data_IF_961522458331
#
_entry.id   IF_961522458331
#
_cell.length_a   1.000
_cell.length_b   1.000
_cell.length_c   1.000
_cell.angle_alpha   90.00
_cell.angle_beta   90.00
_cell.angle_gamma   90.00
#
_symmetry.space_group_name_H-M   'P 1'
#
loop_
_entity.id
_entity.type
_entity.pdbx_description
1 polymer ?
2 non-polymer ?
3 non-polymer ?
4 non-polymer ?
5 non-polymer ?
6 water ?
#
# COMPACT_ATOMS: atom_id res chain seq x y z
N UNK A 3 -14.81 -18.92 -3.70
CA UNK A 3 -14.69 -18.37 -2.33
C UNK A 3 -13.33 -18.75 -1.72
N UNK A 4 -12.24 -18.28 -2.36
CA UNK A 4 -10.90 -18.68 -2.02
C UNK A 4 -10.07 -17.39 -1.83
N UNK A 5 -9.18 -17.42 -0.83
CA UNK A 5 -8.21 -16.34 -0.63
C UNK A 5 -6.83 -16.79 -1.08
N UNK A 6 -6.16 -15.99 -1.92
CA UNK A 6 -4.78 -16.22 -2.33
C UNK A 6 -3.81 -15.63 -1.32
N UNK A 7 -2.60 -16.17 -1.28
CA UNK A 7 -1.51 -15.61 -0.49
C UNK A 7 -0.22 -15.78 -1.26
N UNK A 8 0.58 -14.70 -1.35
CA UNK A 8 1.89 -14.77 -1.97
C UNK A 8 2.90 -14.32 -0.92
N UNK A 9 3.97 -15.10 -0.80
CA UNK A 9 5.11 -14.83 0.07
C UNK A 9 6.30 -15.57 -0.53
N UNK A 10 7.46 -14.94 -0.61
CA UNK A 10 8.69 -15.59 -1.09
C UNK A 10 9.85 -15.09 -0.25
N UNK A 11 10.57 -16.02 0.40
CA UNK A 11 11.64 -15.66 1.32
C UNK A 11 12.78 -14.95 0.60
N UNK A 12 12.84 -15.05 -0.74
CA UNK A 12 13.88 -14.34 -1.49
C UNK A 12 13.76 -12.83 -1.29
N UNK A 13 12.56 -12.32 -0.92
CA UNK A 13 12.45 -10.89 -0.72
C UNK A 13 13.11 -10.42 0.57
N UNK A 14 13.61 -11.36 1.40
CA UNK A 14 14.41 -10.99 2.57
C UNK A 14 15.81 -10.52 2.18
N UNK A 15 16.28 -10.75 0.94
CA UNK A 15 17.70 -10.54 0.67
C UNK A 15 18.08 -9.07 0.62
N UNK A 16 17.16 -8.18 0.22
CA UNK A 16 17.33 -6.74 0.31
C UNK A 16 17.64 -6.35 1.76
N UNK A 17 18.78 -5.69 1.99
CA UNK A 17 19.18 -5.40 3.36
C UNK A 17 20.04 -4.15 3.37
N UNK A 18 20.20 -3.60 4.58
CA UNK A 18 21.00 -2.40 4.81
C UNK A 18 22.35 -2.83 5.39
N UNK A 19 23.39 -2.80 4.54
CA UNK A 19 24.68 -3.35 4.94
C UNK A 19 25.41 -2.45 5.92
N UNK A 20 24.96 -1.21 6.10
CA UNK A 20 25.61 -0.26 6.99
C UNK A 20 24.91 -0.17 8.33
N UNK A 21 23.68 -0.67 8.37
CA UNK A 21 22.87 -0.51 9.59
C UNK A 21 21.88 -1.66 9.64
N UNK A 22 22.30 -2.78 10.26
CA UNK A 22 21.49 -3.98 10.26
C UNK A 22 20.24 -3.82 11.11
N UNK A 23 20.13 -2.72 11.89
CA UNK A 23 18.93 -2.49 12.69
C UNK A 23 17.97 -1.50 12.04
N UNK A 24 18.24 -1.07 10.79
CA UNK A 24 17.30 -0.19 10.11
C UNK A 24 15.91 -0.84 10.15
N UNK A 25 14.83 -0.08 10.43
CA UNK A 25 13.51 -0.69 10.67
C UNK A 25 12.89 -1.46 9.49
N UNK A 26 13.31 -1.18 8.24
CA UNK A 26 12.73 -1.91 7.12
C UNK A 26 13.48 -3.25 6.98
N UNK A 27 13.21 -4.16 7.93
CA UNK A 27 14.04 -5.35 8.13
C UNK A 27 13.56 -6.50 7.24
N UNK A 28 14.50 -7.37 6.83
CA UNK A 28 14.14 -8.61 6.15
C UNK A 28 13.06 -9.41 6.88
N UNK A 29 13.18 -9.47 8.22
CA UNK A 29 12.30 -10.25 9.08
C UNK A 29 10.86 -9.74 9.10
N UNK A 30 10.62 -8.53 8.56
CA UNK A 30 9.24 -8.07 8.53
C UNK A 30 8.36 -9.11 7.82
N UNK A 31 8.81 -9.62 6.66
CA UNK A 31 7.94 -10.49 5.90
C UNK A 31 7.93 -11.91 6.45
N UNK A 32 9.08 -12.39 6.96
CA UNK A 32 9.13 -13.74 7.52
C UNK A 32 8.33 -13.83 8.82
N UNK A 33 8.37 -12.74 9.63
CA UNK A 33 7.54 -12.74 10.83
C UNK A 33 6.05 -12.77 10.50
N UNK A 34 5.63 -11.98 9.50
CA UNK A 34 4.21 -12.02 9.11
C UNK A 34 3.81 -13.42 8.61
N UNK A 35 4.63 -14.00 7.73
CA UNK A 35 4.35 -15.33 7.21
C UNK A 35 4.25 -16.36 8.35
N UNK A 36 5.20 -16.33 9.30
CA UNK A 36 5.20 -17.26 10.42
C UNK A 36 3.91 -17.13 11.22
N UNK A 37 3.45 -15.89 11.43
CA UNK A 37 2.25 -15.70 12.23
C UNK A 37 1.06 -16.30 11.52
N UNK A 38 1.02 -16.21 10.18
CA UNK A 38 -0.05 -16.84 9.41
C UNK A 38 -0.05 -18.35 9.60
N UNK A 39 1.14 -18.98 9.73
CA UNK A 39 1.20 -20.41 10.00
C UNK A 39 0.70 -20.71 11.42
N UNK A 40 1.19 -19.94 12.40
CA UNK A 40 0.80 -20.12 13.79
C UNK A 40 -0.71 -20.06 13.98
N UNK A 41 -1.37 -19.13 13.30
CA UNK A 41 -2.80 -18.95 13.45
C UNK A 41 -3.58 -19.89 12.50
N UNK A 42 -2.90 -20.77 11.76
CA UNK A 42 -3.55 -21.74 10.89
C UNK A 42 -4.31 -21.09 9.74
N UNK A 43 -3.83 -19.91 9.30
CA UNK A 43 -4.42 -19.23 8.17
C UNK A 43 -3.76 -19.68 6.86
N UNK A 44 -2.47 -20.00 6.93
CA UNK A 44 -1.71 -20.32 5.72
C UNK A 44 -2.31 -21.53 4.99
N UNK A 45 -2.72 -22.55 5.76
CA UNK A 45 -3.26 -23.75 5.16
C UNK A 45 -4.65 -23.54 4.57
N UNK A 46 -5.30 -22.41 4.91
CA UNK A 46 -6.63 -22.07 4.42
C UNK A 46 -6.59 -21.26 3.12
N UNK A 47 -5.38 -20.86 2.72
CA UNK A 47 -5.23 -20.02 1.55
C UNK A 47 -4.71 -20.83 0.37
N UNK A 48 -4.97 -20.31 -0.84
CA UNK A 48 -4.38 -20.80 -2.08
C UNK A 48 -3.05 -20.08 -2.31
N UNK A 49 -1.93 -20.81 -2.32
CA UNK A 49 -0.62 -20.20 -2.45
C UNK A 49 -0.38 -19.78 -3.89
N UNK A 50 -0.14 -18.48 -4.09
CA UNK A 50 0.15 -17.92 -5.42
C UNK A 50 1.65 -17.74 -5.51
N UNK A 51 2.33 -18.17 -6.59
CA UNK A 51 3.77 -18.03 -6.63
C UNK A 51 4.22 -16.60 -6.91
N UNK A 52 5.34 -16.22 -6.32
CA UNK A 52 5.99 -14.98 -6.73
C UNK A 52 6.56 -15.13 -8.13
N UNK A 53 6.77 -14.01 -8.81
CA UNK A 53 7.59 -13.97 -10.02
C UNK A 53 8.22 -12.59 -10.12
N UNK A 54 9.24 -12.47 -10.96
CA UNK A 54 9.79 -11.17 -11.27
C UNK A 54 8.81 -10.41 -12.15
N UNK A 55 8.59 -9.12 -11.84
CA UNK A 55 8.10 -8.17 -12.82
C UNK A 55 9.10 -8.09 -13.96
N UNK A 56 8.59 -7.87 -15.17
CA UNK A 56 9.47 -7.57 -16.29
C UNK A 56 9.75 -6.06 -16.38
N UNK A 57 10.80 -5.68 -17.11
CA UNK A 57 11.08 -4.27 -17.24
C UNK A 57 9.96 -3.56 -17.99
N UNK A 58 9.30 -4.27 -18.93
CA UNK A 58 8.20 -3.66 -19.66
C UNK A 58 7.02 -3.39 -18.71
N UNK A 59 6.80 -4.30 -17.75
CA UNK A 59 5.80 -4.06 -16.72
C UNK A 59 6.17 -2.87 -15.85
N UNK A 60 7.44 -2.76 -15.46
CA UNK A 60 7.83 -1.59 -14.68
C UNK A 60 7.57 -0.30 -15.44
N UNK A 61 7.72 -0.32 -16.79
CA UNK A 61 7.53 0.86 -17.60
C UNK A 61 6.06 1.29 -17.69
N UNK A 62 5.12 0.49 -17.11
CA UNK A 62 3.73 0.94 -16.98
C UNK A 62 3.65 2.22 -16.15
N UNK A 63 4.54 2.36 -15.14
CA UNK A 63 4.58 3.55 -14.30
C UNK A 63 5.91 4.28 -14.23
N UNK A 64 7.03 3.61 -14.55
CA UNK A 64 8.35 4.20 -14.31
C UNK A 64 9.09 4.56 -15.60
N UNK A 65 9.95 5.59 -15.51
CA UNK A 65 10.77 5.95 -16.65
C UNK A 65 11.86 4.90 -16.92
N UNK A 66 12.29 4.81 -18.19
CA UNK A 66 13.36 3.87 -18.49
C UNK A 66 14.64 4.23 -17.75
N UNK A 67 14.91 5.54 -17.55
CA UNK A 67 16.11 5.92 -16.82
C UNK A 67 16.06 5.39 -15.38
N UNK A 68 14.91 5.54 -14.73
CA UNK A 68 14.76 5.07 -13.35
C UNK A 68 14.94 3.56 -13.27
N UNK A 69 14.31 2.83 -14.18
CA UNK A 69 14.44 1.37 -14.18
C UNK A 69 15.92 0.98 -14.37
N UNK A 70 16.59 1.66 -15.33
CA UNK A 70 17.98 1.42 -15.71
C UNK A 70 18.91 1.60 -14.52
N UNK A 71 18.68 2.71 -13.78
CA UNK A 71 19.55 3.12 -12.68
C UNK A 71 19.40 2.10 -11.54
N UNK A 72 18.15 1.78 -11.17
CA UNK A 72 17.99 0.77 -10.13
C UNK A 72 18.61 -0.57 -10.55
N UNK A 73 18.36 -0.99 -11.80
CA UNK A 73 18.95 -2.23 -12.28
C UNK A 73 20.47 -2.24 -12.14
N UNK A 74 21.11 -1.09 -12.41
CA UNK A 74 22.58 -1.00 -12.41
C UNK A 74 23.16 -1.29 -11.02
N UNK A 75 22.31 -1.21 -9.97
CA UNK A 75 22.81 -1.39 -8.61
C UNK A 75 23.14 -2.85 -8.28
N UNK A 76 22.76 -3.82 -9.13
CA UNK A 76 22.88 -5.25 -8.87
C UNK A 76 24.33 -5.76 -8.75
N UNK A 77 25.30 -5.06 -9.37
CA UNK A 77 26.69 -5.47 -9.39
C UNK A 77 27.60 -4.39 -8.78
N UNK A 78 27.03 -3.33 -8.15
CA UNK A 78 27.79 -2.25 -7.53
C UNK A 78 28.52 -2.70 -6.26
N UNK A 79 29.73 -2.16 -6.07
CA UNK A 79 30.44 -2.34 -4.81
C UNK A 79 29.78 -1.46 -3.75
N UNK A 80 30.02 -1.74 -2.44
CA UNK A 80 29.42 -0.94 -1.36
C UNK A 80 29.45 0.57 -1.50
N UNK A 81 30.61 1.13 -1.88
CA UNK A 81 30.78 2.57 -1.97
C UNK A 81 29.77 3.16 -2.95
N UNK A 82 29.54 2.41 -4.04
CA UNK A 82 28.68 2.93 -5.08
C UNK A 82 27.19 2.76 -4.74
N UNK A 83 26.89 1.68 -4.01
CA UNK A 83 25.54 1.49 -3.48
C UNK A 83 25.21 2.62 -2.51
N UNK A 84 26.17 2.98 -1.65
CA UNK A 84 25.96 4.10 -0.74
C UNK A 84 25.68 5.38 -1.51
N UNK A 85 26.53 5.67 -2.51
CA UNK A 85 26.39 6.90 -3.26
C UNK A 85 25.03 6.99 -3.95
N UNK A 86 24.64 5.88 -4.60
CA UNK A 86 23.39 5.87 -5.34
C UNK A 86 22.21 6.03 -4.38
N UNK A 87 22.19 5.26 -3.29
CA UNK A 87 21.11 5.38 -2.32
C UNK A 87 20.93 6.82 -1.84
N UNK A 88 22.08 7.50 -1.62
CA UNK A 88 22.09 8.84 -1.08
C UNK A 88 21.58 9.88 -2.07
N UNK A 89 21.40 9.51 -3.36
CA UNK A 89 20.77 10.42 -4.31
C UNK A 89 19.28 10.60 -4.04
N UNK A 90 18.69 9.69 -3.24
CA UNK A 90 17.27 9.71 -2.98
C UNK A 90 17.02 10.15 -1.54
N UNK A 91 15.74 10.42 -1.24
CA UNK A 91 15.29 10.68 0.13
C UNK A 91 15.00 9.34 0.80
N UNK A 92 15.87 8.94 1.73
CA UNK A 92 15.60 7.80 2.62
C UNK A 92 15.56 6.47 1.86
N UNK A 93 16.68 6.15 1.20
CA UNK A 93 16.85 4.86 0.55
C UNK A 93 18.19 4.21 0.94
N UNK A 94 18.14 2.90 1.20
CA UNK A 94 19.37 2.09 1.22
C UNK A 94 19.24 1.02 0.13
N UNK A 95 20.40 0.65 -0.44
CA UNK A 95 20.47 -0.34 -1.52
C UNK A 95 21.54 -1.39 -1.25
N UNK A 96 21.18 -2.65 -1.52
CA UNK A 96 22.15 -3.74 -1.61
C UNK A 96 22.11 -4.35 -3.01
N UNK A 97 22.98 -5.33 -3.27
CA UNK A 97 23.00 -5.90 -4.61
C UNK A 97 21.72 -6.65 -4.93
N UNK A 98 20.96 -7.03 -3.90
CA UNK A 98 19.74 -7.82 -4.08
C UNK A 98 18.50 -6.94 -4.17
N UNK A 99 18.64 -5.62 -4.01
CA UNK A 99 17.46 -4.75 -3.89
C UNK A 99 16.58 -4.78 -5.13
N UNK A 100 17.21 -4.65 -6.30
CA UNK A 100 16.47 -4.65 -7.54
C UNK A 100 15.64 -5.92 -7.71
N UNK A 101 16.24 -7.10 -7.54
CA UNK A 101 15.51 -8.35 -7.67
C UNK A 101 14.35 -8.40 -6.68
N UNK A 102 14.58 -7.96 -5.43
CA UNK A 102 13.50 -8.05 -4.46
C UNK A 102 12.34 -7.12 -4.87
N UNK A 103 12.65 -5.91 -5.36
CA UNK A 103 11.61 -4.99 -5.83
C UNK A 103 10.83 -5.62 -6.97
N UNK A 104 11.55 -6.30 -7.88
CA UNK A 104 10.87 -7.00 -8.99
C UNK A 104 9.94 -8.09 -8.45
N UNK A 105 10.44 -8.87 -7.49
CA UNK A 105 9.59 -9.91 -6.92
C UNK A 105 8.35 -9.36 -6.23
N UNK A 106 8.50 -8.24 -5.49
CA UNK A 106 7.33 -7.66 -4.84
C UNK A 106 6.27 -7.29 -5.87
N UNK A 107 6.70 -6.66 -6.96
CA UNK A 107 5.74 -6.24 -7.97
C UNK A 107 5.14 -7.46 -8.68
N UNK A 108 6.02 -8.38 -9.13
CA UNK A 108 5.52 -9.55 -9.88
C UNK A 108 4.57 -10.39 -9.03
N UNK A 109 4.86 -10.55 -7.71
CA UNK A 109 3.95 -11.23 -6.79
C UNK A 109 2.54 -10.63 -6.85
N UNK A 110 2.48 -9.30 -6.82
CA UNK A 110 1.21 -8.61 -6.82
C UNK A 110 0.49 -8.72 -8.18
N UNK A 111 1.26 -8.73 -9.29
CA UNK A 111 0.64 -8.99 -10.59
C UNK A 111 0.01 -10.38 -10.61
N UNK A 112 0.74 -11.40 -10.14
CA UNK A 112 0.17 -12.73 -10.14
C UNK A 112 -1.10 -12.78 -9.27
N UNK A 113 -1.12 -12.02 -8.15
CA UNK A 113 -2.28 -12.01 -7.27
C UNK A 113 -3.45 -11.30 -7.97
N UNK A 114 -3.19 -10.16 -8.62
CA UNK A 114 -4.26 -9.49 -9.35
C UNK A 114 -4.80 -10.37 -10.47
N UNK A 115 -3.88 -11.05 -11.18
CA UNK A 115 -4.32 -11.98 -12.23
C UNK A 115 -5.22 -13.07 -11.62
N UNK A 116 -4.78 -13.64 -10.49
CA UNK A 116 -5.59 -14.70 -9.89
C UNK A 116 -7.00 -14.23 -9.55
N UNK A 117 -7.13 -12.99 -9.05
CA UNK A 117 -8.46 -12.46 -8.77
C UNK A 117 -9.25 -12.24 -10.06
N UNK A 118 -8.63 -11.59 -11.06
CA UNK A 118 -9.39 -11.16 -12.25
C UNK A 118 -9.75 -12.33 -13.16
N UNK A 119 -8.98 -13.44 -13.07
CA UNK A 119 -9.36 -14.65 -13.81
C UNK A 119 -10.30 -15.54 -13.01
N UNK A 120 -10.65 -15.15 -11.80
CA UNK A 120 -11.59 -15.92 -10.98
C UNK A 120 -10.97 -17.15 -10.29
N UNK A 121 -9.64 -17.21 -10.20
CA UNK A 121 -8.98 -18.31 -9.51
C UNK A 121 -9.09 -18.17 -7.99
N UNK A 122 -9.15 -16.91 -7.50
CA UNK A 122 -9.42 -16.59 -6.10
C UNK A 122 -10.34 -15.38 -6.09
N UNK A 123 -11.00 -15.14 -4.95
CA UNK A 123 -11.89 -14.01 -4.74
C UNK A 123 -11.15 -12.78 -4.25
N UNK A 124 -10.10 -13.01 -3.43
CA UNK A 124 -9.32 -11.93 -2.81
C UNK A 124 -7.94 -12.51 -2.52
N UNK A 125 -7.03 -11.66 -2.06
CA UNK A 125 -5.65 -12.14 -1.88
C UNK A 125 -4.87 -11.21 -0.98
N UNK A 126 -3.77 -11.75 -0.44
CA UNK A 126 -2.84 -10.99 0.40
C UNK A 126 -1.42 -11.21 -0.11
N UNK A 127 -0.61 -10.13 -0.14
CA UNK A 127 0.75 -10.18 -0.66
C UNK A 127 1.71 -9.69 0.40
N UNK A 128 2.52 -10.62 0.92
CA UNK A 128 3.48 -10.33 1.97
C UNK A 128 4.83 -10.06 1.32
N UNK A 129 5.04 -8.78 0.99
CA UNK A 129 6.13 -8.38 0.11
C UNK A 129 6.95 -7.26 0.71
N UNK A 130 8.22 -7.17 0.29
CA UNK A 130 9.10 -6.05 0.59
C UNK A 130 10.16 -6.01 -0.50
N UNK A 131 10.83 -4.88 -0.79
CA UNK A 131 10.59 -3.57 -0.15
C UNK A 131 9.23 -2.99 -0.54
N UNK A 132 8.75 -1.98 0.21
CA UNK A 132 7.47 -1.33 -0.08
C UNK A 132 7.53 -0.50 -1.37
N UNK A 133 6.39 0.07 -1.74
CA UNK A 133 6.22 0.73 -3.05
C UNK A 133 5.74 2.18 -3.07
N UNK A 134 4.87 2.59 -2.09
CA UNK A 134 3.97 3.73 -2.39
C UNK A 134 4.68 5.09 -2.49
N UNK A 135 5.88 5.23 -1.94
CA UNK A 135 6.63 6.48 -2.11
C UNK A 135 7.37 6.58 -3.46
N UNK A 136 7.49 5.46 -4.20
CA UNK A 136 8.26 5.49 -5.43
C UNK A 136 7.48 6.27 -6.48
N UNK A 137 8.23 7.13 -7.19
CA UNK A 137 7.68 8.02 -8.20
C UNK A 137 7.99 7.46 -9.59
N UNK A 138 7.40 8.05 -10.64
CA UNK A 138 7.75 7.66 -11.99
C UNK A 138 9.26 7.60 -12.21
N UNK A 139 9.98 8.61 -11.68
CA UNK A 139 11.36 8.86 -12.05
C UNK A 139 12.33 8.80 -10.88
N UNK A 140 11.90 8.29 -9.71
CA UNK A 140 12.82 8.25 -8.59
C UNK A 140 12.35 7.28 -7.51
N UNK A 141 13.31 6.78 -6.73
CA UNK A 141 13.05 6.01 -5.52
C UNK A 141 12.92 6.97 -4.34
N UNK A 142 12.24 6.49 -3.29
CA UNK A 142 12.00 7.35 -2.12
C UNK A 142 11.49 6.50 -0.96
N UNK A 143 11.90 6.86 0.26
CA UNK A 143 11.19 6.33 1.43
C UNK A 143 11.12 4.80 1.46
N UNK A 144 12.29 4.15 1.23
CA UNK A 144 12.42 2.70 1.34
C UNK A 144 11.82 1.97 0.12
N UNK A 145 11.30 2.73 -0.86
CA UNK A 145 10.57 2.19 -2.00
C UNK A 145 11.33 2.41 -3.31
N UNK A 146 11.35 1.38 -4.16
CA UNK A 146 12.04 1.48 -5.43
C UNK A 146 11.10 1.64 -6.63
N UNK A 147 10.12 0.74 -6.71
CA UNK A 147 9.09 0.77 -7.75
C UNK A 147 7.73 0.76 -7.05
N UNK A 148 6.72 1.38 -7.68
CA UNK A 148 5.45 1.58 -7.01
C UNK A 148 4.57 0.36 -7.26
N UNK A 149 4.78 -0.65 -6.44
CA UNK A 149 4.10 -1.93 -6.54
C UNK A 149 2.59 -1.78 -6.75
N UNK A 150 1.93 -1.01 -5.89
CA UNK A 150 0.47 -0.90 -5.97
C UNK A 150 0.06 -0.18 -7.26
N UNK A 151 0.75 0.92 -7.62
CA UNK A 151 0.40 1.63 -8.84
C UNK A 151 0.61 0.72 -10.06
N UNK A 152 1.73 -0.01 -10.08
CA UNK A 152 2.00 -0.92 -11.18
C UNK A 152 0.92 -1.98 -11.27
N UNK A 153 0.44 -2.49 -10.11
CA UNK A 153 -0.57 -3.53 -10.05
C UNK A 153 -1.90 -3.02 -10.64
N UNK A 154 -2.27 -1.76 -10.37
CA UNK A 154 -3.45 -1.18 -11.01
C UNK A 154 -3.27 -1.12 -12.54
N UNK A 155 -2.10 -0.69 -13.05
CA UNK A 155 -1.87 -0.62 -14.50
C UNK A 155 -1.81 -2.02 -15.09
N UNK A 156 -1.23 -3.00 -14.37
CA UNK A 156 -1.14 -4.36 -14.86
C UNK A 156 -2.57 -4.89 -14.99
N UNK A 157 -3.45 -4.68 -13.97
CA UNK A 157 -4.84 -5.11 -13.99
C UNK A 157 -5.53 -4.53 -15.23
N UNK A 158 -5.36 -3.23 -15.47
CA UNK A 158 -5.94 -2.58 -16.67
C UNK A 158 -5.40 -3.22 -17.95
N UNK A 159 -4.12 -3.64 -17.97
CA UNK A 159 -3.47 -4.19 -19.17
C UNK A 159 -4.04 -5.57 -19.57
N UNK A 160 -4.70 -6.28 -18.66
CA UNK A 160 -5.25 -7.61 -18.93
C UNK A 160 -6.78 -7.58 -18.99
N UNK A 161 -7.34 -6.37 -18.85
CA UNK A 161 -8.80 -6.20 -18.86
C UNK A 161 -9.15 -5.07 -19.84
N UNK A 162 -9.25 -3.85 -19.30
CA UNK A 162 -9.45 -2.68 -20.14
C UNK A 162 -8.77 -1.49 -19.49
N UNK A 163 -8.37 -0.54 -20.34
CA UNK A 163 -7.68 0.66 -19.87
C UNK A 163 -8.49 1.37 -18.79
N UNK A 164 -9.83 1.37 -18.93
CA UNK A 164 -10.71 2.10 -18.02
C UNK A 164 -11.20 1.27 -16.83
N UNK A 165 -10.64 0.06 -16.61
CA UNK A 165 -11.04 -0.72 -15.43
C UNK A 165 -10.95 0.18 -14.20
N UNK A 166 -12.01 0.21 -13.40
CA UNK A 166 -12.03 1.09 -12.23
C UNK A 166 -11.32 0.43 -11.06
N UNK A 167 -10.19 1.04 -10.65
CA UNK A 167 -9.39 0.47 -9.57
C UNK A 167 -9.42 1.47 -8.42
N UNK A 168 -9.83 1.00 -7.24
CA UNK A 168 -9.69 1.83 -6.04
C UNK A 168 -8.41 1.41 -5.31
N UNK A 169 -7.59 2.39 -4.95
CA UNK A 169 -6.43 2.15 -4.10
C UNK A 169 -6.70 2.83 -2.76
N UNK A 170 -6.79 2.04 -1.70
CA UNK A 170 -6.93 2.57 -0.34
C UNK A 170 -5.58 2.41 0.33
N UNK A 171 -4.98 3.52 0.75
CA UNK A 171 -3.62 3.55 1.29
C UNK A 171 -3.75 3.89 2.77
N UNK A 172 -3.67 2.83 3.59
CA UNK A 172 -3.84 3.04 5.02
C UNK A 172 -2.52 2.95 5.76
N UNK A 173 -1.39 2.83 5.04
CA UNK A 173 -0.06 3.11 5.61
C UNK A 173 -0.14 4.49 6.27
N UNK A 174 0.55 4.69 7.40
CA UNK A 174 0.50 5.96 8.13
C UNK A 174 1.06 7.13 7.31
N UNK A 175 1.87 6.85 6.28
CA UNK A 175 2.50 7.86 5.40
C UNK A 175 1.65 8.09 4.16
N UNK A 176 1.74 9.31 3.60
CA UNK A 176 1.13 9.57 2.31
C UNK A 176 1.85 8.79 1.22
N UNK A 177 1.09 8.16 0.30
CA UNK A 177 1.73 7.56 -0.87
C UNK A 177 1.88 8.59 -1.98
N UNK A 178 2.88 9.44 -1.81
CA UNK A 178 3.13 10.52 -2.77
C UNK A 178 3.27 9.98 -4.19
N UNK A 179 3.95 8.84 -4.33
CA UNK A 179 4.20 8.31 -5.67
C UNK A 179 2.88 7.87 -6.31
N UNK A 180 1.99 7.21 -5.52
CA UNK A 180 0.72 6.73 -6.05
C UNK A 180 -0.17 7.92 -6.44
N UNK A 181 -0.21 8.94 -5.60
CA UNK A 181 -1.03 10.12 -5.90
C UNK A 181 -0.55 10.74 -7.23
N UNK A 182 0.78 10.95 -7.41
CA UNK A 182 1.35 11.56 -8.61
C UNK A 182 1.07 10.73 -9.86
N UNK A 183 1.26 9.41 -9.75
CA UNK A 183 1.10 8.57 -10.93
C UNK A 183 -0.33 8.67 -11.44
N UNK A 184 -1.32 8.76 -10.54
CA UNK A 184 -2.72 8.74 -10.95
C UNK A 184 -3.35 10.13 -10.91
N UNK A 185 -2.61 11.23 -10.73
CA UNK A 185 -3.26 12.51 -10.41
C UNK A 185 -4.27 12.97 -11.45
N UNK A 186 -4.03 12.64 -12.73
CA UNK A 186 -4.94 13.07 -13.79
C UNK A 186 -5.82 11.93 -14.29
N UNK A 187 -5.96 10.85 -13.51
CA UNK A 187 -6.66 9.66 -13.92
C UNK A 187 -7.99 9.55 -13.17
N UNK A 188 -9.09 9.33 -13.90
CA UNK A 188 -10.39 9.05 -13.30
C UNK A 188 -10.66 7.53 -13.26
N UNK A 189 -9.74 6.70 -13.77
CA UNK A 189 -9.92 5.25 -13.72
C UNK A 189 -9.35 4.65 -12.44
N UNK A 190 -8.52 5.41 -11.73
CA UNK A 190 -7.89 4.94 -10.51
C UNK A 190 -8.20 5.98 -9.44
N UNK A 191 -9.06 5.61 -8.50
CA UNK A 191 -9.38 6.45 -7.36
C UNK A 191 -8.34 6.17 -6.26
N UNK A 192 -7.59 7.20 -5.86
CA UNK A 192 -6.61 7.03 -4.80
C UNK A 192 -7.16 7.66 -3.54
N UNK A 193 -7.25 6.88 -2.46
CA UNK A 193 -7.69 7.40 -1.16
C UNK A 193 -6.59 7.06 -0.16
N UNK A 194 -6.00 8.07 0.45
CA UNK A 194 -4.97 7.86 1.47
C UNK A 194 -5.45 8.44 2.80
N UNK A 195 -5.21 7.71 3.88
CA UNK A 195 -5.25 8.27 5.22
C UNK A 195 -3.80 8.34 5.70
N UNK A 196 -3.40 9.43 6.34
CA UNK A 196 -1.98 9.56 6.64
C UNK A 196 -1.77 10.63 7.70
N UNK A 197 -0.78 10.39 8.55
CA UNK A 197 -0.32 11.45 9.43
C UNK A 197 0.35 12.53 8.57
N UNK A 198 0.06 13.80 8.89
CA UNK A 198 0.45 14.94 8.08
C UNK A 198 1.20 15.98 8.94
N UNK A 199 0.56 16.38 10.05
CA UNK A 199 1.18 17.37 10.96
C UNK A 199 1.61 18.61 10.21
N UNK A 200 0.73 19.11 9.34
CA UNK A 200 0.96 20.37 8.63
C UNK A 200 2.30 20.31 7.87
N UNK A 201 2.69 19.12 7.41
CA UNK A 201 3.91 18.97 6.63
C UNK A 201 5.13 18.53 7.44
N UNK A 202 4.99 18.36 8.77
CA UNK A 202 6.15 17.94 9.57
C UNK A 202 6.40 16.44 9.46
N UNK A 203 5.41 15.66 9.02
CA UNK A 203 5.55 14.21 8.95
C UNK A 203 6.02 13.79 7.55
N UNK A 204 6.89 12.76 7.48
CA UNK A 204 7.42 12.32 6.19
C UNK A 204 6.23 11.95 5.29
N UNK A 205 6.18 12.27 3.98
CA UNK A 205 7.31 12.82 3.22
C UNK A 205 7.36 14.35 3.13
N UNK A 206 6.74 15.06 4.08
CA UNK A 206 7.06 16.48 4.34
C UNK A 206 6.58 17.43 3.24
N UNK A 207 5.54 17.06 2.52
CA UNK A 207 5.03 17.85 1.39
C UNK A 207 3.55 18.20 1.54
N UNK A 208 3.19 19.43 1.13
CA UNK A 208 1.79 19.83 1.14
C UNK A 208 0.98 19.08 0.07
N UNK A 209 1.66 18.27 -0.76
CA UNK A 209 0.97 17.39 -1.71
C UNK A 209 -0.01 16.47 -0.96
N UNK A 210 0.28 16.21 0.32
CA UNK A 210 -0.54 15.28 1.10
C UNK A 210 -1.78 15.95 1.71
N UNK A 211 -2.01 17.27 1.49
CA UNK A 211 -3.11 17.92 2.19
C UNK A 211 -4.45 17.66 1.50
N UNK A 212 -5.53 17.93 2.25
CA UNK A 212 -6.91 17.56 1.86
C UNK A 212 -7.36 18.30 0.60
N UNK A 213 -6.72 19.41 0.25
CA UNK A 213 -7.13 20.21 -0.88
C UNK A 213 -6.55 19.72 -2.20
N UNK A 214 -5.74 18.67 -2.15
CA UNK A 214 -5.23 18.06 -3.36
C UNK A 214 -6.21 16.98 -3.79
N UNK A 215 -7.11 17.36 -4.71
CA UNK A 215 -8.30 16.57 -5.04
C UNK A 215 -8.18 15.88 -6.39
N UNK A 216 -7.04 16.05 -7.07
CA UNK A 216 -6.88 15.52 -8.42
C UNK A 216 -6.86 16.67 -9.43
N UNK A 217 -6.40 16.35 -10.64
CA UNK A 217 -6.15 17.35 -11.66
C UNK A 217 -6.83 16.94 -12.96
N UNK A 218 -7.37 17.94 -13.66
CA UNK A 218 -7.89 17.65 -14.98
C UNK A 218 -9.04 16.64 -14.93
N UNK A 219 -8.96 15.62 -15.81
CA UNK A 219 -10.02 14.63 -15.83
C UNK A 219 -9.99 13.79 -14.55
N UNK A 220 -8.88 13.86 -13.82
CA UNK A 220 -8.77 13.22 -12.51
C UNK A 220 -9.32 14.03 -11.34
N UNK A 221 -9.93 15.19 -11.59
CA UNK A 221 -10.38 16.00 -10.47
C UNK A 221 -11.53 15.30 -9.72
N UNK A 222 -11.38 15.11 -8.39
CA UNK A 222 -12.30 14.36 -7.54
C UNK A 222 -11.77 12.95 -7.24
N UNK A 223 -10.75 12.50 -7.98
CA UNK A 223 -10.29 11.10 -7.90
C UNK A 223 -9.05 10.91 -7.02
N UNK A 224 -8.73 11.92 -6.22
CA UNK A 224 -7.64 11.86 -5.27
C UNK A 224 -8.19 12.37 -3.95
N UNK A 225 -8.18 11.51 -2.94
CA UNK A 225 -8.77 11.85 -1.65
C UNK A 225 -7.69 11.67 -0.58
N UNK A 226 -7.20 12.78 -0.02
CA UNK A 226 -6.26 12.79 1.08
C UNK A 226 -6.98 13.10 2.39
N UNK A 227 -6.76 12.22 3.37
CA UNK A 227 -7.34 12.37 4.70
C UNK A 227 -6.17 12.55 5.66
N UNK A 228 -5.76 13.82 5.90
CA UNK A 228 -4.53 14.08 6.68
C UNK A 228 -4.81 14.32 8.15
N UNK A 229 -4.05 13.63 9.01
CA UNK A 229 -4.19 13.79 10.46
C UNK A 229 -3.17 14.77 11.00
N UNK A 230 -3.61 15.60 11.93
CA UNK A 230 -2.76 16.57 12.62
C UNK A 230 -3.05 16.46 14.10
N UNK A 231 -2.05 16.74 14.94
CA UNK A 231 -2.36 16.82 16.37
C UNK A 231 -2.16 15.48 17.06
N UNK A 232 -1.16 14.70 16.63
CA UNK A 232 -0.68 13.56 17.42
C UNK A 232 -1.49 12.28 17.21
N UNK A 233 -1.48 11.41 18.23
CA UNK A 233 -1.92 10.02 18.09
C UNK A 233 -3.39 9.91 17.68
N UNK A 234 -3.67 9.04 16.70
CA UNK A 234 -5.00 8.65 16.27
C UNK A 234 -5.09 7.13 16.37
N UNK A 235 -6.34 6.62 16.40
CA UNK A 235 -6.49 5.18 16.56
C UNK A 235 -7.77 4.71 15.91
N UNK A 236 -8.32 3.60 16.45
CA UNK A 236 -9.49 2.98 15.85
C UNK A 236 -10.66 3.95 15.69
N UNK A 237 -10.97 4.82 16.68
CA UNK A 237 -12.15 5.67 16.51
C UNK A 237 -12.05 6.56 15.28
N UNK A 238 -10.88 7.17 15.10
CA UNK A 238 -10.64 8.08 13.99
C UNK A 238 -10.64 7.35 12.64
N UNK A 239 -9.99 6.18 12.58
CA UNK A 239 -9.97 5.42 11.35
C UNK A 239 -11.37 4.95 10.96
N UNK A 240 -12.11 4.41 11.94
CA UNK A 240 -13.47 3.99 11.69
C UNK A 240 -14.35 5.16 11.21
N UNK A 241 -14.16 6.35 11.81
CA UNK A 241 -14.96 7.50 11.40
C UNK A 241 -14.58 7.94 9.99
N UNK A 242 -13.27 7.90 9.65
CA UNK A 242 -12.87 8.29 8.30
C UNK A 242 -13.46 7.30 7.28
N UNK A 243 -13.50 6.00 7.62
CA UNK A 243 -14.08 5.04 6.70
C UNK A 243 -15.59 5.26 6.58
N UNK A 244 -16.27 5.57 7.71
CA UNK A 244 -17.70 5.76 7.74
C UNK A 244 -18.12 6.97 6.90
N UNK A 245 -17.42 8.09 7.09
CA UNK A 245 -17.88 9.36 6.54
C UNK A 245 -17.33 9.59 5.15
N UNK A 246 -16.15 9.01 4.82
CA UNK A 246 -15.42 9.38 3.61
C UNK A 246 -15.12 8.17 2.75
N UNK A 247 -14.29 7.22 3.26
CA UNK A 247 -13.78 6.20 2.33
C UNK A 247 -14.91 5.40 1.70
N UNK A 248 -15.83 4.89 2.55
CA UNK A 248 -16.85 3.97 2.06
C UNK A 248 -17.93 4.65 1.22
N UNK A 249 -18.45 5.86 1.56
CA UNK A 249 -19.41 6.54 0.67
C UNK A 249 -18.80 6.85 -0.69
N UNK A 250 -17.56 7.36 -0.71
CA UNK A 250 -16.93 7.68 -1.98
C UNK A 250 -16.69 6.39 -2.76
N UNK A 251 -16.18 5.35 -2.09
CA UNK A 251 -15.85 4.12 -2.81
C UNK A 251 -17.11 3.53 -3.45
N UNK A 252 -18.23 3.55 -2.71
CA UNK A 252 -19.47 2.99 -3.24
C UNK A 252 -19.89 3.76 -4.48
N UNK A 253 -19.74 5.08 -4.46
CA UNK A 253 -20.15 5.91 -5.58
C UNK A 253 -19.24 5.66 -6.80
N UNK A 254 -17.96 5.40 -6.57
CA UNK A 254 -17.02 5.13 -7.64
C UNK A 254 -17.25 3.76 -8.27
N UNK A 255 -17.74 2.81 -7.45
CA UNK A 255 -18.07 1.45 -7.88
C UNK A 255 -16.86 0.77 -8.50
N UNK A 256 -15.79 0.53 -7.72
CA UNK A 256 -14.59 -0.08 -8.29
C UNK A 256 -14.87 -1.51 -8.76
N UNK A 257 -14.02 -1.92 -9.70
CA UNK A 257 -14.04 -3.31 -10.20
C UNK A 257 -12.89 -4.11 -9.58
N UNK A 258 -11.94 -3.43 -8.92
CA UNK A 258 -10.88 -4.07 -8.16
C UNK A 258 -10.45 -3.09 -7.07
N UNK A 259 -10.15 -3.62 -5.88
CA UNK A 259 -9.65 -2.80 -4.77
C UNK A 259 -8.27 -3.30 -4.41
N UNK A 260 -7.32 -2.36 -4.41
CA UNK A 260 -5.98 -2.63 -3.91
C UNK A 260 -5.79 -1.86 -2.62
N UNK A 261 -5.24 -2.52 -1.61
CA UNK A 261 -4.94 -1.86 -0.35
C UNK A 261 -3.42 -1.71 -0.29
N UNK A 262 -2.97 -0.45 -0.22
CA UNK A 262 -1.60 -0.15 0.17
C UNK A 262 -1.59 -0.25 1.69
N UNK A 263 -1.32 -1.47 2.15
CA UNK A 263 -1.58 -1.87 3.54
C UNK A 263 -0.24 -1.83 4.27
N UNK A 264 0.19 -0.60 4.59
CA UNK A 264 1.21 -0.45 5.64
C UNK A 264 0.55 -0.71 6.99
N UNK A 265 1.33 -1.21 7.93
CA UNK A 265 0.82 -1.43 9.29
C UNK A 265 1.61 -0.55 10.26
N UNK A 266 2.03 0.63 9.78
CA UNK A 266 2.73 1.59 10.61
C UNK A 266 1.80 2.56 11.33
N UNK A 267 0.46 2.55 11.09
CA UNK A 267 -0.47 3.23 11.97
C UNK A 267 -0.77 2.37 13.21
N UNK A 268 -0.16 1.18 13.34
CA UNK A 268 -0.55 0.25 14.41
C UNK A 268 0.00 0.71 15.75
N UNK A 269 -0.78 0.37 16.78
CA UNK A 269 -0.27 0.38 18.14
C UNK A 269 1.07 -0.33 18.21
N UNK A 270 2.03 0.34 18.83
CA UNK A 270 3.36 -0.20 18.97
C UNK A 270 4.38 0.23 17.91
N UNK A 271 3.93 0.86 16.80
CA UNK A 271 4.86 1.20 15.73
C UNK A 271 5.74 2.37 16.19
N UNK A 272 7.09 2.25 16.09
CA UNK A 272 7.97 3.33 16.52
C UNK A 272 8.04 4.51 15.56
N UNK A 273 7.61 4.32 14.31
CA UNK A 273 7.66 5.43 13.36
C UNK A 273 6.33 6.14 13.30
N UNK A 274 5.21 5.41 13.34
CA UNK A 274 3.91 6.02 13.12
C UNK A 274 3.35 6.79 14.32
N UNK A 275 3.57 6.29 15.53
CA UNK A 275 3.04 6.98 16.71
C UNK A 275 1.53 6.93 16.87
N UNK A 276 0.86 6.00 16.17
CA UNK A 276 -0.58 5.84 16.24
C UNK A 276 -0.96 4.54 16.95
N UNK A 277 -2.29 4.29 17.06
CA UNK A 277 -2.83 3.28 17.97
C UNK A 277 -3.87 2.38 17.31
N UNK A 278 -3.86 2.26 15.99
CA UNK A 278 -4.79 1.34 15.35
C UNK A 278 -4.52 -0.10 15.81
N UNK A 279 -5.59 -0.82 16.18
CA UNK A 279 -5.42 -2.16 16.73
C UNK A 279 -5.59 -3.22 15.66
N UNK A 280 -5.20 -4.50 15.93
CA UNK A 280 -5.43 -5.56 14.95
C UNK A 280 -6.93 -5.68 14.63
N UNK A 281 -7.80 -5.51 15.65
CA UNK A 281 -9.25 -5.56 15.44
C UNK A 281 -9.71 -4.41 14.55
N UNK A 282 -9.07 -3.23 14.72
CA UNK A 282 -9.33 -2.10 13.86
C UNK A 282 -9.04 -2.44 12.38
N UNK A 283 -7.84 -2.99 12.13
CA UNK A 283 -7.50 -3.37 10.75
C UNK A 283 -8.47 -4.43 10.21
N UNK A 284 -8.92 -5.36 11.08
CA UNK A 284 -9.92 -6.33 10.65
C UNK A 284 -11.21 -5.66 10.17
N UNK A 285 -11.69 -4.67 10.94
CA UNK A 285 -12.89 -3.96 10.53
C UNK A 285 -12.67 -3.15 9.24
N UNK A 286 -11.48 -2.53 9.05
CA UNK A 286 -11.30 -1.79 7.82
C UNK A 286 -11.32 -2.76 6.62
N UNK A 287 -10.69 -3.93 6.79
CA UNK A 287 -10.68 -4.93 5.74
C UNK A 287 -12.11 -5.41 5.43
N UNK A 288 -12.90 -5.72 6.48
CA UNK A 288 -14.25 -6.26 6.29
C UNK A 288 -15.10 -5.23 5.53
N UNK A 289 -14.92 -3.93 5.78
CA UNK A 289 -15.64 -2.90 5.05
C UNK A 289 -15.26 -2.93 3.58
N UNK A 290 -13.96 -2.99 3.28
CA UNK A 290 -13.51 -2.97 1.88
C UNK A 290 -14.00 -4.20 1.09
N UNK A 291 -14.21 -5.34 1.80
CA UNK A 291 -14.69 -6.56 1.17
C UNK A 291 -16.11 -6.39 0.61
N UNK A 292 -16.83 -5.32 1.00
CA UNK A 292 -18.18 -5.06 0.50
C UNK A 292 -18.14 -4.41 -0.89
N UNK A 293 -16.95 -4.06 -1.41
CA UNK A 293 -16.82 -3.39 -2.70
C UNK A 293 -16.34 -4.39 -3.73
N UNK A 294 -16.56 -4.07 -5.02
CA UNK A 294 -15.94 -4.76 -6.14
C UNK A 294 -16.23 -6.26 -6.13
N UNK A 295 -17.43 -6.63 -5.64
CA UNK A 295 -17.79 -8.05 -5.53
C UNK A 295 -16.75 -8.84 -4.73
N UNK A 296 -16.13 -8.18 -3.76
CA UNK A 296 -15.13 -8.80 -2.92
C UNK A 296 -13.71 -8.89 -3.47
N UNK A 297 -13.48 -8.30 -4.65
CA UNK A 297 -12.19 -8.37 -5.31
C UNK A 297 -11.24 -7.37 -4.63
N UNK A 298 -10.50 -7.90 -3.64
CA UNK A 298 -9.62 -7.09 -2.79
C UNK A 298 -8.25 -7.76 -2.75
N UNK A 299 -7.19 -6.99 -2.99
CA UNK A 299 -5.80 -7.44 -2.86
C UNK A 299 -5.10 -6.55 -1.85
N UNK A 300 -4.64 -7.16 -0.74
CA UNK A 300 -3.97 -6.44 0.35
C UNK A 300 -2.47 -6.55 0.13
N UNK A 301 -1.81 -5.39 -0.03
CA UNK A 301 -0.39 -5.34 -0.36
C UNK A 301 0.39 -4.72 0.81
N UNK A 302 1.36 -5.46 1.38
CA UNK A 302 2.12 -4.89 2.48
C UNK A 302 2.89 -3.67 1.98
N UNK A 303 2.85 -2.57 2.75
CA UNK A 303 3.71 -1.39 2.52
C UNK A 303 4.65 -1.28 3.72
N UNK A 304 4.48 -0.26 4.56
CA UNK A 304 5.33 -0.12 5.74
C UNK A 304 4.77 -0.84 6.96
N UNK A 305 5.31 -0.47 8.13
CA UNK A 305 4.96 -1.14 9.38
C UNK A 305 6.17 -1.84 9.97
N UNK A 306 6.57 -1.44 11.20
CA UNK A 306 7.94 -1.71 11.67
C UNK A 306 7.99 -2.41 13.02
N UNK A 307 6.86 -2.51 13.73
CA UNK A 307 6.83 -3.33 14.95
C UNK A 307 6.50 -4.73 14.50
N UNK A 308 7.47 -5.65 14.65
CA UNK A 308 7.30 -6.97 14.06
C UNK A 308 6.08 -7.71 14.62
N UNK A 309 5.86 -7.60 15.94
CA UNK A 309 4.68 -8.23 16.54
C UNK A 309 3.41 -7.56 16.02
N UNK A 310 3.40 -6.22 15.96
CA UNK A 310 2.19 -5.50 15.54
C UNK A 310 1.80 -5.82 14.10
N UNK A 311 2.79 -5.81 13.20
CA UNK A 311 2.46 -6.03 11.79
C UNK A 311 2.04 -7.48 11.56
N UNK A 312 2.66 -8.41 12.28
CA UNK A 312 2.30 -9.82 12.15
C UNK A 312 0.86 -10.08 12.62
N UNK A 313 0.46 -9.49 13.75
CA UNK A 313 -0.89 -9.69 14.23
C UNK A 313 -1.89 -8.97 13.34
N UNK A 314 -1.54 -7.76 12.90
CA UNK A 314 -2.46 -6.92 12.15
C UNK A 314 -2.72 -7.51 10.76
N UNK A 315 -1.64 -7.86 10.04
CA UNK A 315 -1.86 -8.38 8.69
C UNK A 315 -2.56 -9.75 8.74
N UNK A 316 -2.23 -10.57 9.76
CA UNK A 316 -2.92 -11.86 9.91
C UNK A 316 -4.42 -11.68 10.11
N UNK A 317 -4.82 -10.67 10.89
CA UNK A 317 -6.23 -10.48 11.11
C UNK A 317 -6.93 -10.02 9.81
N UNK A 318 -6.23 -9.27 8.94
CA UNK A 318 -6.80 -8.90 7.66
C UNK A 318 -7.04 -10.17 6.84
N UNK A 319 -6.06 -11.09 6.81
CA UNK A 319 -6.25 -12.31 6.03
C UNK A 319 -7.41 -13.14 6.58
N UNK A 320 -7.51 -13.20 7.90
CA UNK A 320 -8.66 -13.83 8.56
C UNK A 320 -9.99 -13.26 8.06
N UNK A 321 -10.08 -11.92 7.90
CA UNK A 321 -11.28 -11.32 7.34
C UNK A 321 -11.50 -11.73 5.88
N UNK A 322 -10.42 -11.70 5.05
CA UNK A 322 -10.54 -12.10 3.64
C UNK A 322 -11.06 -13.54 3.54
N UNK A 323 -10.66 -14.42 4.47
CA UNK A 323 -11.12 -15.81 4.48
C UNK A 323 -12.56 -15.96 4.93
N UNK A 324 -13.22 -14.87 5.35
CA UNK A 324 -14.62 -14.91 5.73
C UNK A 324 -14.90 -15.03 7.23
N UNK A 325 -13.88 -14.99 8.07
CA UNK A 325 -14.10 -15.08 9.53
C UNK A 325 -14.87 -13.86 10.02
N UNK A 326 -15.65 -14.06 11.10
CA UNK A 326 -16.46 -12.96 11.61
C UNK A 326 -15.56 -11.89 12.23
N UNK A 327 -15.81 -10.59 11.94
CA UNK A 327 -15.00 -9.51 12.51
C UNK A 327 -15.02 -9.56 14.04
N UNK A 328 -13.87 -9.29 14.70
CA UNK A 328 -13.76 -9.33 16.16
C UNK A 328 -14.48 -8.11 16.76
N UNK A 329 -14.83 -8.19 18.03
CA UNK A 329 -15.44 -7.07 18.73
C UNK A 329 -14.47 -5.88 18.77
N UNK A 330 -14.96 -4.66 18.59
CA UNK A 330 -14.05 -3.54 18.83
C UNK A 330 -14.04 -3.15 20.32
N UNK A 334 -14.43 5.42 21.33
CA UNK A 334 -14.48 6.74 22.02
C UNK A 334 -14.89 7.86 21.05
N UNK A 335 -15.28 9.06 21.57
CA UNK A 335 -15.35 10.26 20.74
C UNK A 335 -14.00 10.54 20.08
N UNK A 336 -14.06 11.22 18.93
CA UNK A 336 -12.84 11.50 18.19
C UNK A 336 -12.07 12.63 18.83
N UNK A 337 -10.75 12.61 18.60
CA UNK A 337 -9.96 13.79 18.88
C UNK A 337 -10.49 14.95 18.05
N UNK A 338 -10.52 16.14 18.65
CA UNK A 338 -11.06 17.32 18.01
C UNK A 338 -10.42 17.53 16.65
N UNK A 339 -9.10 17.38 16.56
CA UNK A 339 -8.42 17.68 15.31
C UNK A 339 -8.80 16.65 14.22
N UNK A 340 -9.13 15.41 14.61
CA UNK A 340 -9.64 14.41 13.66
C UNK A 340 -10.97 14.83 13.04
N UNK A 341 -11.88 15.39 13.88
CA UNK A 341 -13.15 15.91 13.38
C UNK A 341 -12.84 17.02 12.36
N UNK A 342 -11.92 17.89 12.71
CA UNK A 342 -11.53 18.99 11.82
C UNK A 342 -11.02 18.44 10.48
N UNK A 343 -10.14 17.42 10.52
CA UNK A 343 -9.65 16.81 9.29
C UNK A 343 -10.77 16.22 8.44
N UNK A 344 -11.63 15.42 9.07
CA UNK A 344 -12.70 14.79 8.30
C UNK A 344 -13.57 15.87 7.65
N UNK A 345 -13.93 16.91 8.40
CA UNK A 345 -14.81 17.93 7.82
C UNK A 345 -14.11 18.69 6.70
N UNK A 346 -12.80 18.88 6.82
CA UNK A 346 -12.08 19.55 5.73
C UNK A 346 -12.13 18.71 4.44
N UNK A 347 -11.98 17.38 4.58
CA UNK A 347 -12.04 16.52 3.42
C UNK A 347 -13.46 16.50 2.84
N UNK A 348 -14.49 16.44 3.70
CA UNK A 348 -15.88 16.47 3.22
C UNK A 348 -16.13 17.72 2.39
N UNK A 349 -15.67 18.88 2.87
CA UNK A 349 -15.92 20.09 2.10
C UNK A 349 -15.16 20.04 0.77
N UNK A 350 -13.91 19.52 0.78
CA UNK A 350 -13.13 19.48 -0.44
C UNK A 350 -13.76 18.58 -1.48
N UNK A 351 -14.46 17.51 -1.08
CA UNK A 351 -14.92 16.49 -2.00
C UNK A 351 -16.42 16.51 -2.30
N UNK A 352 -17.21 17.27 -1.52
CA UNK A 352 -18.65 17.39 -1.79
C UNK A 352 -18.92 17.87 -3.21
N UNK A 353 -18.08 18.71 -3.87
CA UNK A 353 -18.39 19.07 -5.26
C UNK A 353 -18.36 17.91 -6.23
N UNK A 354 -17.67 16.81 -5.85
CA UNK A 354 -17.40 15.72 -6.78
C UNK A 354 -18.22 14.48 -6.46
N UNK A 355 -18.66 14.32 -5.22
CA UNK A 355 -19.27 13.06 -4.77
C UNK A 355 -20.60 13.41 -4.09
N UNK A 356 -21.72 12.99 -4.73
CA UNK A 356 -23.04 13.31 -4.24
C UNK A 356 -23.29 12.70 -2.86
N UNK A 357 -22.65 11.55 -2.61
CA UNK A 357 -22.82 10.84 -1.35
C UNK A 357 -22.40 11.68 -0.15
N UNK A 358 -21.60 12.73 -0.37
CA UNK A 358 -21.07 13.48 0.76
C UNK A 358 -21.94 14.71 1.05
N UNK A 359 -22.99 14.91 0.26
CA UNK A 359 -23.82 16.11 0.38
C UNK A 359 -24.96 15.89 1.39
X LIG B 1 4.69 4.08 6.01
X LIG C 1 -1.51 6.40 3.56
X LIG D 1 -6.65 9.54 -9.34
X LIG E 1 6.85 3.62 6.15
X LIG E 1 7.34 4.46 5.39
X LIG E 1 6.69 4.90 4.33
X LIG E 1 5.36 4.53 4.17
X LIG E 1 8.56 5.21 5.72
X LIG E 1 9.35 5.99 4.87
X LIG E 1 10.32 6.52 5.65
X LIG E 1 11.49 7.39 5.38
X LIG E 1 11.87 8.31 6.55
X LIG E 1 12.44 7.59 7.68
X LIG E 1 13.69 7.12 7.72
X LIG E 1 14.50 7.29 6.78
X LIG E 1 14.13 6.42 8.96
X LIG E 1 15.19 5.53 8.97
X LIG E 1 15.59 4.90 10.15
X LIG E 1 14.90 5.17 11.32
X LIG E 1 15.38 4.39 12.80
X LIG E 1 13.84 6.06 11.31
X LIG E 1 12.97 6.42 12.76
X LIG E 1 13.46 6.68 10.15
X LIG E 1 10.14 6.07 6.92
X LIG E 1 9.00 5.25 6.96
X LIG F 1 17.11 5.00 4.61
X LIG F 1 18.72 4.52 4.80
X LIG F 1 19.81 4.18 4.98
X LIG G 1 31.15 1.25 2.62
X LIG G 1 30.57 2.71 2.05
X LIG G 1 30.18 3.71 1.66
X LIG H 1 20.18 7.36 3.11
X LIG H 1 20.66 8.94 2.73
X LIG H 1 20.98 10.01 2.44
X LIG I 1 6.05 -20.57 11.80
X LIG I 1 7.56 -20.20 11.17
X LIG I 1 8.62 -19.96 10.76
X LIG J 1 -4.24 17.65 -6.80
X LIG J 1 -3.83 16.02 -6.87
X LIG J 1 -3.59 14.87 -6.98
X LIG K 1 3.32 25.33 9.58
X LIG K 1 1.81 25.33 10.35
X LIG K 1 0.78 25.38 10.86
X LIG L 1 -19.57 -2.41 4.90
X LIG L 1 -19.87 -2.01 6.51
X LIG L 1 -20.09 -1.68 7.59
X LIG M 1 12.81 -15.73 -10.42
X LIG M 1 11.32 -16.30 -9.89
X LIG M 1 10.28 -16.69 -9.54
#
# INVERSE_FOLDING_TARGET
>A
SSPITGLVYDQRMMLHHNMWDSHHPELPQRISRIFSRHEELRLLSRCHRIPARLATEEELALCHSSKHISIIKSSEHMKPRDLNRLGDEYNSIFISNESYTCALLAAGSCFNSAQAILTGQVRNAVAIVRPPGHHAEKDTACGFCFFNTAALTARYAQSITRESLRVLIVDWDVHHGNGTQHIFEEDDSVLYISLHRYEDGAFFPNSEDANYDKVGLGKGRGYNVNIPWNGGKMGDPEYMAAFHHLVMPIAREFAPELVLVSAGFDAARGDPLGGFQVTPEGYAHLTHQLMSLAAGRVLIILEGGYNLTSISESMSMCTSMLLGDSPPSLDHLTPLKTSATVSINNVLRAHAPFWSSLR
>B hetero
1 ZN ZN
>C hetero
1 K K
>D hetero
1 K K
>E hetero
1 JNN O1 C1 N1 O2 C2 C3 C4 C5 C6 N2 C7 O3 C8 C9 C10 C11 CL1 C12 CL2 C13 O4 N3
>F hetero
1 SCN S C N
>G hetero
1 SCN S C N
>H hetero
1 SCN S C N
>I hetero
1 SCN S C N
>J hetero
1 SCN S C N
>K hetero
1 SCN S C N
>L hetero
1 SCN S C N
>M hetero
1 SCN S C N
#
